data_IF_228190404279
#
_entry.id   IF_228190404279
#
_cell.length_a   1.000
_cell.length_b   1.000
_cell.length_c   1.000
_cell.angle_alpha   90.00
_cell.angle_beta   90.00
_cell.angle_gamma   90.00
#
_symmetry.space_group_name_H-M   'P 1'
#
loop_
_entity.id
_entity.type
_entity.pdbx_description
1 polymer ?
#
# COMPACT_ATOMS: atom_id res chain seq x y z
N UNK A 1 -14.50 -22.20 -20.13
CA UNK A 1 -14.69 -22.63 -19.07
C UNK A 1 -15.62 -21.62 -18.85
N UNK A 2 -16.90 -21.90 -18.01
CA UNK A 2 -17.56 -20.73 -17.20
C UNK A 2 -16.92 -19.68 -15.84
N UNK A 3 -16.93 -18.86 -16.18
CA UNK A 3 -16.56 -18.02 -15.28
C UNK A 3 -17.97 -17.67 -13.66
N UNK A 4 -17.50 -18.16 -12.44
CA UNK A 4 -18.47 -18.10 -11.54
C UNK A 4 -18.31 -16.88 -10.97
N UNK A 5 -19.39 -15.89 -11.19
CA UNK A 5 -19.67 -14.93 -10.77
C UNK A 5 -20.10 -14.81 -9.14
N UNK A 6 -19.70 -13.92 -8.71
CA UNK A 6 -20.57 -13.57 -6.78
C UNK A 6 -20.97 -12.17 -6.68
N UNK A 7 -21.55 -11.71 -5.94
CA UNK A 7 -21.99 -10.49 -5.53
C UNK A 7 -21.56 -10.02 -4.56
N UNK A 8 -20.70 -8.67 -4.80
CA UNK A 8 -20.13 -7.65 -3.48
C UNK A 8 -21.06 -7.26 -2.96
N UNK A 9 -21.50 -6.92 -2.20
CA UNK A 9 -22.56 -5.50 -1.34
C UNK A 9 -21.32 -4.20 -1.27
N UNK A 10 -21.96 -3.23 -1.13
CA UNK A 10 -21.24 -1.82 -0.90
C UNK A 10 -20.02 -2.08 0.10
N UNK A 11 -19.34 -0.98 0.69
CA UNK A 11 -18.78 -1.32 2.18
C UNK A 11 -17.50 -0.27 2.20
N UNK A 12 -17.07 -0.35 3.43
CA UNK A 12 -15.65 0.12 3.18
C UNK A 12 -14.60 -0.65 3.54
N UNK A 13 -13.17 -0.59 3.11
CA UNK A 13 -12.02 -1.25 3.42
C UNK A 13 -11.09 -0.16 3.39
N UNK A 14 -9.44 -0.84 3.87
CA UNK A 14 -8.32 -0.42 4.51
C UNK A 14 -7.45 -0.85 3.22
N UNK A 15 -6.93 0.18 2.38
CA UNK A 15 -5.83 -0.51 1.66
C UNK A 15 -4.61 0.07 1.87
N UNK A 16 -3.56 -0.36 1.68
CA UNK A 16 -1.95 -0.02 1.61
C UNK A 16 -1.48 0.00 3.21
N UNK A 17 -0.08 0.09 3.72
CA UNK A 17 0.79 -0.32 4.50
C UNK A 17 1.00 1.13 5.56
N UNK A 18 0.97 1.22 7.32
CA UNK A 18 1.29 2.03 7.58
C UNK A 18 2.97 1.58 8.07
N UNK A 19 3.34 0.80 7.93
CA UNK A 19 4.73 0.79 7.52
C UNK A 19 5.46 0.94 6.69
N UNK A 20 7.03 1.54 6.90
CA UNK A 20 7.51 2.65 6.40
C UNK A 20 8.84 2.33 6.83
N UNK A 21 9.27 1.07 6.97
CA UNK A 21 10.52 -0.14 7.31
C UNK A 21 10.93 -0.68 5.48
N UNK A 22 12.32 -0.40 5.39
CA UNK A 22 12.77 -0.11 4.21
C UNK A 22 12.48 -1.64 3.74
N UNK A 23 12.84 -2.83 4.44
CA UNK A 23 12.83 -4.15 4.25
C UNK A 23 11.34 -4.66 4.45
N UNK A 24 10.65 -4.34 4.98
CA UNK A 24 9.40 -5.23 6.20
C UNK A 24 8.16 -3.88 5.55
N UNK A 25 8.58 -2.73 4.88
CA UNK A 25 7.77 -2.08 4.73
C UNK A 25 6.75 -2.65 3.68
N UNK A 26 5.58 -2.01 3.06
CA UNK A 26 4.49 -1.89 2.06
C UNK A 26 4.57 -0.85 1.35
N UNK A 27 3.46 -0.52 0.18
CA UNK A 27 3.24 0.36 0.10
C UNK A 27 2.02 1.20 0.80
N UNK A 28 2.54 2.43 0.83
CA UNK A 28 1.38 3.45 1.99
C UNK A 28 0.77 4.56 0.67
N UNK A 29 0.14 5.62 1.52
CA UNK A 29 -0.41 5.16 3.11
C UNK A 29 -1.34 4.65 2.98
N UNK A 30 -1.63 3.67 4.43
CA UNK A 30 -2.80 3.25 4.55
C UNK A 30 -4.38 4.03 4.65
N UNK A 31 -4.93 3.64 3.57
CA UNK A 31 -6.47 4.55 3.39
C UNK A 31 -7.70 3.84 3.37
N UNK A 32 -8.75 4.57 3.97
CA UNK A 32 -10.06 3.94 3.61
C UNK A 32 -10.67 3.95 2.41
N UNK A 33 -10.98 3.20 2.02
CA UNK A 33 -12.09 3.34 0.37
C UNK A 33 -13.31 3.29 0.56
N UNK A 34 -13.95 3.71 0.25
CA UNK A 34 -15.67 3.67 0.37
C UNK A 34 -16.14 3.37 -0.57
N UNK A 35 -17.16 2.01 -1.08
CA UNK A 35 -17.37 1.50 -2.89
C UNK A 35 -18.58 1.65 -2.44
N UNK A 36 -19.53 2.57 -2.68
CA UNK A 36 -20.81 2.67 -2.96
C UNK A 36 -21.76 2.53 -3.66
N UNK A 37 -21.06 1.01 -4.55
CA UNK A 37 -21.65 0.64 -5.69
C UNK A 37 -21.46 -0.98 -5.51
N UNK A 38 -22.60 -1.53 -5.45
CA UNK A 38 -22.72 -3.24 -5.96
C UNK A 38 -22.01 -3.84 -6.69
N UNK A 39 -21.34 -4.56 -7.05
CA UNK A 39 -20.89 -5.34 -8.30
C UNK A 39 -20.38 -6.91 -8.60
N UNK A 40 -20.16 -7.20 -9.20
CA UNK A 40 -19.60 -8.57 -9.59
C UNK A 40 -18.81 -9.08 -9.70
N UNK A 41 -18.01 -10.01 -9.07
CA UNK A 41 -16.84 -10.82 -9.40
C UNK A 41 -16.11 -12.35 -9.46
N UNK A 42 -15.26 -12.36 -10.42
CA UNK A 42 -15.38 -13.68 -9.96
C UNK A 42 -14.81 -14.61 -9.01
N UNK A 43 -15.27 -15.61 -8.78
CA UNK A 43 -15.11 -16.55 -7.39
C UNK A 43 -13.43 -16.51 -7.28
N UNK A 44 -13.06 -17.30 -8.27
CA UNK A 44 -11.49 -17.76 -8.65
C UNK A 44 -10.87 -16.36 -9.72
N UNK A 45 -9.58 -16.28 -9.44
CA UNK A 45 -8.65 -15.81 -10.52
C UNK A 45 -8.96 -16.45 -11.99
N UNK A 46 -8.93 -15.69 -12.80
CA UNK A 46 -9.13 -15.91 -14.13
C UNK A 46 -8.01 -16.22 -14.97
N UNK A 47 -7.64 -17.27 -15.59
CA UNK A 47 -6.63 -16.89 -16.84
C UNK A 47 -6.73 -16.03 -17.65
N UNK A 48 -5.63 -15.60 -18.24
CA UNK A 48 -6.11 -14.11 -19.14
C UNK A 48 -6.20 -15.04 -20.60
N UNK A 49 -5.96 -15.75 -20.92
CA UNK A 49 -6.52 -16.22 -22.30
C UNK A 49 -7.93 -16.43 -22.14
N UNK A 50 -8.13 -17.02 -21.12
CA UNK A 50 -9.83 -16.65 -21.04
C UNK A 50 -10.47 -15.66 -20.64
N UNK A 51 -10.09 -14.63 -19.89
CA UNK A 51 -10.31 -13.33 -19.37
C UNK A 51 -10.16 -12.44 -20.97
N UNK A 52 -9.42 -12.93 -21.67
CA UNK A 52 -9.12 -11.39 -22.85
C UNK A 52 -10.03 -12.03 -23.76
N UNK A 53 -11.28 -12.53 -23.92
CA UNK A 53 -12.61 -12.81 -24.71
C UNK A 53 -13.82 -11.90 -24.02
N UNK A 54 -13.47 -12.35 -22.16
CA UNK A 54 -14.63 -11.31 -21.75
C UNK A 54 -14.43 -10.38 -21.79
N UNK A 55 -13.36 -9.59 -21.41
CA UNK A 55 -12.70 -8.09 -21.22
C UNK A 55 -13.30 -7.37 -22.80
N UNK A 56 -13.52 -8.57 -24.44
CA UNK A 56 -14.29 -7.57 -25.32
C UNK A 56 -15.11 -6.84 -24.75
N UNK A 57 -16.02 -6.90 -24.13
CA UNK A 57 -17.41 -6.28 -23.63
C UNK A 57 -16.91 -5.53 -22.57
N UNK A 58 -17.61 -4.19 -23.04
CA UNK A 58 -16.76 -3.11 -22.17
C UNK A 58 -18.02 -3.25 -20.80
N UNK A 59 -19.00 -4.39 -20.17
CA UNK A 59 -18.98 -4.08 -18.80
C UNK A 59 -18.48 -5.13 -18.47
N UNK A 60 -17.30 -5.73 -18.37
CA UNK A 60 -16.54 -6.46 -17.57
C UNK A 60 -14.87 -5.50 -17.53
N UNK A 61 -14.34 -5.72 -16.32
CA UNK A 61 -12.90 -4.48 -16.22
C UNK A 61 -11.94 -6.18 -15.19
N UNK A 62 -10.81 -5.42 -14.72
CA UNK A 62 -9.72 -5.93 -14.25
C UNK A 62 -10.49 -5.20 -12.59
N UNK A 63 -10.57 -6.31 -11.69
CA UNK A 63 -10.91 -5.73 -10.27
C UNK A 63 -9.31 -4.27 -9.84
N UNK A 64 -10.17 -3.30 -9.35
CA UNK A 64 -9.15 -2.75 -8.35
C UNK A 64 -8.83 -3.17 -7.54
N UNK A 65 -7.69 -2.76 -6.97
CA UNK A 65 -6.93 -3.83 -4.94
C UNK A 65 -8.14 -3.06 -4.56
N UNK A 66 -8.67 -2.36 -4.35
CA UNK A 66 -9.66 -1.48 -3.35
C UNK A 66 -11.19 -2.89 -3.54
N UNK A 67 -11.88 -3.30 -4.56
CA UNK A 67 -12.76 -3.88 -4.40
C UNK A 67 -12.49 -5.80 -4.36
N UNK A 68 -10.80 -5.97 -5.00
CA UNK A 68 -10.84 -7.20 -4.37
C UNK A 68 -10.59 -7.18 -3.12
N UNK A 69 -9.89 -5.95 -2.14
CA UNK A 69 -9.93 -6.33 -0.86
C UNK A 69 -11.15 -5.96 0.10
N UNK A 70 -12.38 -5.77 -0.51
CA UNK A 70 -13.74 -5.57 -0.09
C UNK A 70 -14.70 -7.11 -0.24
N UNK A 71 -14.11 -7.70 -1.59
CA UNK A 71 -14.85 -8.84 -1.92
C UNK A 71 -13.99 -9.75 -1.04
N UNK A 72 -12.59 -9.92 -0.35
CA UNK A 72 -11.76 -10.56 -0.33
C UNK A 72 -12.41 -10.45 1.67
N UNK A 73 -12.33 -9.40 2.30
CA UNK A 73 -12.99 -9.17 3.77
C UNK A 73 -14.75 -9.75 3.93
N UNK A 74 -14.83 -9.72 3.16
CA UNK A 74 -16.34 -10.17 2.90
C UNK A 74 -16.59 -11.81 2.70
N UNK A 75 -15.30 -12.67 2.58
CA UNK A 75 -14.77 -13.57 2.71
C UNK A 75 -15.73 -14.31 1.18
N UNK A 76 -16.12 -14.18 -0.27
CA UNK A 76 -16.51 -13.88 -1.22
C UNK A 76 -15.44 -14.58 -1.92
N UNK A 77 -14.30 -14.14 -1.94
CA UNK A 77 -13.56 -14.71 -3.45
C UNK A 77 -12.31 -15.60 -2.53
N UNK A 78 -11.63 -16.35 -3.29
CA UNK A 78 -11.02 -17.86 -3.22
C UNK A 78 -9.71 -17.61 -4.04
N UNK A 79 -8.74 -18.38 -3.69
CA UNK A 79 -7.96 -18.76 -4.96
C UNK A 79 -6.73 -19.98 -4.06
N UNK A 80 -5.54 -20.48 -5.11
CA UNK A 80 -4.80 -21.21 -4.50
C UNK A 80 -3.67 -21.47 -4.84
N UNK A 81 -3.03 -21.00 -5.53
CA UNK A 81 -1.28 -20.51 -5.65
C UNK A 81 -1.23 -20.05 -7.03
N UNK A 82 -2.00 -19.28 -7.31
CA UNK A 82 -1.93 -18.33 -8.35
C UNK A 82 -1.19 -17.33 -8.11
N UNK A 83 -1.12 -15.90 -8.58
CA UNK A 83 -0.39 -14.78 -9.11
C UNK A 83 -1.45 -14.16 -9.58
N UNK A 84 -2.69 -13.03 -9.20
CA UNK A 84 -3.35 -12.39 -9.83
C UNK A 84 -3.10 -10.83 -10.05
N UNK A 85 -2.99 -10.20 -11.16
CA UNK A 85 -3.04 -9.01 -11.65
C UNK A 85 -4.45 -8.34 -11.24
N UNK A 86 -4.13 -7.06 -10.70
CA UNK A 86 -5.46 -6.89 -10.25
C UNK A 86 -5.04 -4.89 -10.87
N UNK A 87 -5.84 -4.11 -11.35
CA UNK A 87 -5.96 -2.73 -12.58
C UNK A 87 -5.15 -1.43 -11.84
N UNK A 88 -4.83 -1.53 -10.57
CA UNK A 88 -4.29 -0.76 -10.03
C UNK A 88 -2.66 -0.66 -10.87
N UNK A 89 -1.80 0.50 -11.05
CA UNK A 89 -0.68 1.32 -11.32
C UNK A 89 -0.35 1.92 -10.69
N UNK A 90 1.32 1.50 -9.85
CA UNK A 90 1.67 2.40 -9.35
C UNK A 90 2.93 2.37 -9.56
N UNK A 91 3.74 3.57 -8.74
CA UNK A 91 4.96 4.19 -9.20
C UNK A 91 5.51 3.82 -7.50
N UNK A 92 4.61 3.43 -6.54
CA UNK A 92 5.92 3.02 -5.17
C UNK A 92 5.00 3.80 -3.97
N UNK A 93 3.73 4.51 -4.20
CA UNK A 93 2.36 4.72 -3.54
C UNK A 93 1.17 5.22 -4.07
N UNK A 94 0.30 5.17 -2.58
CA UNK A 94 -1.21 5.93 -2.85
C UNK A 94 -1.36 7.09 -3.03
N UNK A 95 -0.35 8.15 -2.65
CA UNK A 95 -0.56 9.39 -3.02
C UNK A 95 -1.09 10.18 -3.99
N UNK A 96 -2.09 11.20 -3.64
CA UNK A 96 -3.47 11.43 -5.27
C UNK A 96 -4.20 10.29 -5.30
N UNK A 97 -4.27 8.71 -5.05
CA UNK A 97 -5.42 7.83 -5.16
C UNK A 97 -6.85 8.58 -4.68
N UNK A 98 -7.86 8.54 -5.59
CA UNK A 98 -9.14 8.84 -5.66
C UNK A 98 -9.52 7.50 -4.84
N UNK A 99 -10.85 7.74 -3.44
CA UNK A 99 -10.51 6.47 -2.79
C UNK A 99 -12.25 6.19 -2.47
N UNK A 100 -13.04 5.83 -3.61
CA UNK A 100 -14.50 5.67 -4.53
C UNK A 100 -14.41 4.34 -4.80
N UNK A 101 -13.07 3.67 -4.80
CA UNK A 101 -13.23 1.96 -5.57
C UNK A 101 -12.33 2.09 -7.04
N UNK A 102 -12.63 3.09 -7.68
CA UNK A 102 -11.71 3.02 -9.15
C UNK A 102 -10.63 2.68 -8.78
N UNK A 103 -9.89 2.26 -9.63
CA UNK A 103 -8.22 1.44 -10.03
C UNK A 103 -7.56 2.96 -10.19
N UNK A 104 -6.51 2.82 -9.26
CA UNK A 104 -5.21 3.87 -9.52
C UNK A 104 -4.35 3.63 -10.14
N UNK A 105 -4.26 5.03 -11.20
CA UNK A 105 -3.29 5.21 -12.33
C UNK A 105 -2.40 5.87 -12.24
N UNK A 106 -1.02 5.87 -11.84
CA UNK A 106 -0.17 6.92 -11.48
C UNK A 106 0.86 7.13 -12.92
N UNK A 107 0.87 8.39 -13.42
CA UNK A 107 1.60 8.52 -14.60
C UNK A 107 3.02 8.37 -14.48
N UNK A 108 3.56 7.19 -15.37
CA UNK A 108 4.89 7.01 -14.77
C UNK A 108 5.06 5.81 -14.41
N UNK A 109 4.12 4.79 -13.86
CA UNK A 109 4.01 3.90 -12.69
C UNK A 109 4.72 2.57 -13.90
N UNK A 110 5.17 2.26 -12.50
CA UNK A 110 6.67 0.94 -12.40
C UNK A 110 6.24 -0.23 -12.01
N UNK A 111 5.38 -0.40 -11.16
CA UNK A 111 4.56 -2.03 -10.89
C UNK A 111 2.87 -1.94 -10.91
N UNK A 112 2.70 -3.12 -11.24
CA UNK A 112 1.14 -3.31 -10.98
C UNK A 112 0.97 -3.56 -9.32
N UNK A 113 -0.47 -3.61 -8.84
CA UNK A 113 -0.50 -4.11 -7.90
C UNK A 113 -1.22 -5.47 -8.27
N UNK A 114 -1.17 -6.60 -7.18
CA UNK A 114 -1.31 -8.06 -7.51
C UNK A 114 -1.44 -9.16 -6.64
N UNK A 115 -1.73 -9.96 -6.07
CA UNK A 115 -2.12 -10.94 -4.98
C UNK A 115 -1.83 -12.54 -5.40
N UNK A 116 -0.51 -12.62 -4.46
CA UNK A 116 -0.32 -13.67 -4.39
C UNK A 116 -0.97 -14.93 -3.22
N UNK A 117 -1.51 -15.92 -3.92
CA UNK A 117 -2.18 -17.23 -3.28
C UNK A 117 -1.31 -18.11 -2.83
N UNK A 118 -1.13 -18.41 -1.58
CA UNK A 118 -0.34 -19.54 -0.97
C UNK A 118 -1.36 -20.32 -0.32
N UNK A 119 -1.67 -22.00 -0.24
CA UNK A 119 -2.68 -22.77 -0.12
C UNK A 119 -4.24 -22.17 0.93
N UNK A 120 -4.55 -21.02 -0.16
CA UNK A 120 -6.20 -20.27 0.14
C UNK A 120 -5.74 -19.03 0.74
N UNK A 121 -4.63 -18.81 1.33
CA UNK A 121 -3.82 -17.63 1.83
C UNK A 121 -3.62 -16.46 1.00
N UNK A 122 -4.68 -15.53 0.86
CA UNK A 122 -3.62 -14.18 -0.51
C UNK A 122 -2.62 -13.30 0.60
N UNK A 123 -1.54 -13.24 -0.21
CA UNK A 123 -0.18 -12.01 0.33
C UNK A 123 -0.30 -10.76 -0.93
N UNK A 124 0.08 -9.53 -0.31
CA UNK A 124 0.08 -8.41 -1.23
C UNK A 124 1.60 -8.50 -1.88
N UNK A 125 1.22 -8.07 -3.29
CA UNK A 125 2.80 -8.68 -4.22
C UNK A 125 2.72 -7.62 -5.25
N UNK A 126 3.92 -7.61 -6.27
CA UNK A 126 3.59 -6.31 -6.71
C UNK A 126 4.28 -7.21 -8.67
N UNK A 127 3.87 -6.79 -9.50
CA UNK A 127 4.60 -7.16 -10.63
C UNK A 127 5.27 -5.49 -11.36
N UNK A 128 6.20 -5.80 -11.35
CA UNK A 128 7.17 -5.14 -12.38
C UNK A 128 6.54 -4.48 -13.71
N UNK A 129 6.73 -3.50 -14.30
CA UNK A 129 6.33 -2.93 -15.86
C UNK A 129 6.81 -3.86 -16.23
N UNK A 130 6.63 -4.35 -17.33
CA UNK A 130 6.72 -5.40 -18.69
C UNK A 130 6.83 -7.23 -18.04
N UNK A 131 6.97 -7.29 -16.97
CA UNK A 131 6.19 -8.58 -16.54
C UNK A 131 4.36 -9.18 -16.51
N UNK A 132 4.08 -9.90 -16.83
CA UNK A 132 2.90 -10.40 -16.84
C UNK A 132 2.72 -11.31 -15.88
N UNK A 133 1.40 -11.49 -15.25
CA UNK A 133 0.58 -12.34 -14.84
C UNK A 133 0.03 -13.45 -15.50
N UNK A 134 0.02 -14.81 -15.55
CA UNK A 134 -1.02 -15.55 -16.02
C UNK A 134 -3.02 -15.26 -15.33
N UNK A 135 -2.81 -14.63 -14.43
CA UNK A 135 -4.61 -14.38 -14.14
C UNK A 135 -4.82 -13.58 -13.49
N UNK A 136 -5.57 -12.97 -13.66
CA UNK A 136 -6.49 -11.49 -13.27
C UNK A 136 -7.70 -12.04 -12.48
N UNK A 137 -8.15 -10.60 -12.10
CA UNK A 137 -9.47 -10.79 -11.28
C UNK A 137 -10.56 -9.85 -12.30
N UNK A 138 -11.58 -10.52 -12.18
CA UNK A 138 -12.34 -9.82 -13.65
C UNK A 138 -13.86 -9.15 -12.68
N UNK A 139 -13.80 -8.00 -12.63
CA UNK A 139 -15.06 -7.42 -11.96
C UNK A 139 -16.11 -6.57 -13.32
N UNK A 140 -17.25 -6.79 -13.07
CA UNK A 140 -18.48 -6.05 -13.36
C UNK A 140 -19.31 -5.37 -12.73
N UNK A 141 -19.39 -4.03 -13.42
CA UNK A 141 -19.80 -2.80 -12.45
C UNK A 141 -21.10 -2.53 -12.92
N UNK A 142 -22.11 -2.22 -12.20
CA UNK A 142 -23.02 -1.86 -12.83
C UNK A 142 -23.10 -0.73 -13.80
N UNK A 143 -23.97 -0.77 -14.94
CA UNK A 143 -23.86 -0.14 -16.24
C UNK A 143 -23.96 1.19 -16.11
N UNK A 144 -25.02 2.12 -15.21
CA UNK A 144 -25.06 3.35 -14.80
C UNK A 144 -24.19 3.79 -13.39
N UNK A 145 -23.40 3.22 -13.24
CA UNK A 145 -22.30 3.47 -12.16
C UNK A 145 -20.94 4.49 -13.07
N UNK A 146 -21.18 5.52 -12.44
CA UNK A 146 -19.91 6.50 -12.96
C UNK A 146 -19.27 6.97 -12.16
N UNK A 147 -18.03 6.34 -11.98
CA UNK A 147 -17.24 7.47 -10.90
C UNK A 147 -17.03 8.93 -10.48
N UNK A 148 -17.54 9.42 -9.77
CA UNK A 148 -17.73 11.17 -9.36
C UNK A 148 -16.27 11.84 -10.05
N UNK A 149 -16.41 12.72 -10.63
CA UNK A 149 -15.18 13.57 -10.81
C UNK A 149 -14.58 14.19 -9.90
N UNK A 150 -15.04 14.08 -8.83
CA UNK A 150 -14.70 14.85 -7.32
C UNK A 150 -14.85 13.47 -6.87
N UNK A 151 -13.92 12.54 -5.87
CA UNK A 151 -14.11 11.61 -5.20
C UNK A 151 -13.36 12.16 -3.89
N UNK A 152 -13.49 11.27 -2.75
CA UNK A 152 -11.94 11.83 -1.35
C UNK A 152 -11.59 11.27 -2.27
N UNK A 153 -10.08 12.53 -2.15
CA UNK A 153 -8.84 11.87 -2.80
C UNK A 153 -7.99 12.67 -1.61
N UNK A 154 -6.68 11.24 -1.24
CA UNK A 154 -5.41 11.39 -0.40
C UNK A 154 -4.58 12.83 -1.31
N UNK A 155 -4.00 13.30 -0.70
CA UNK A 155 -2.65 14.52 -0.40
C UNK A 155 -2.37 14.11 -1.70
N UNK A 156 -1.43 15.20 -2.48
CA UNK A 156 -0.93 14.61 -3.82
C UNK A 156 0.62 14.15 -2.93
N UNK A 157 0.84 14.81 -2.07
CA UNK A 157 2.34 14.21 -1.49
C UNK A 157 2.02 13.58 0.33
N UNK A 158 3.50 12.95 0.78
CA UNK A 158 3.60 13.18 2.29
C UNK A 158 4.13 14.42 2.58
N UNK A 159 3.89 14.83 4.03
CA UNK A 159 4.83 16.31 4.55
C UNK A 159 6.09 15.32 5.12
N UNK A 160 7.11 15.56 3.83
CA UNK A 160 8.41 15.40 3.84
C UNK A 160 8.88 16.19 4.68
N UNK A 161 8.77 17.46 5.32
CA UNK A 161 9.42 17.80 7.01
C UNK A 161 9.14 16.87 7.90
N UNK A 162 7.61 16.63 8.16
CA UNK A 162 7.38 15.68 8.87
C UNK A 162 8.54 14.56 9.38
N UNK A 163 8.54 13.73 8.00
CA UNK A 163 9.12 12.82 7.95
C UNK A 163 10.59 12.25 8.03
N UNK A 164 11.08 13.82 8.06
CA UNK A 164 12.51 14.24 8.13
C UNK A 164 13.21 14.54 9.60
N UNK A 165 12.18 15.07 9.90
CA UNK A 165 12.16 15.73 11.50
C UNK A 165 11.93 14.31 12.47
N UNK A 166 11.08 13.19 12.22
CA UNK A 166 11.22 12.12 12.88
C UNK A 166 12.30 10.97 12.43
N UNK A 167 12.93 11.06 11.73
CA UNK A 167 14.03 10.25 11.42
C UNK A 167 15.42 10.73 12.07
N UNK A 168 15.65 12.55 12.15
CA UNK A 168 16.18 12.90 12.56
C UNK A 168 15.99 12.92 14.05
N UNK A 169 15.00 12.91 15.14
CA UNK A 169 14.96 12.58 16.21
C UNK A 169 15.43 10.73 16.69
N UNK A 170 15.10 10.05 15.20
CA UNK A 170 15.53 8.19 15.58
C UNK A 170 16.67 7.81 15.64
N UNK A 171 17.30 8.79 15.21
CA UNK A 171 18.95 9.11 14.67
C UNK A 171 19.39 9.73 16.18
N UNK A 172 19.01 11.06 16.55
CA UNK A 172 19.39 11.10 17.85
C UNK A 172 19.23 10.67 19.19
N UNK A 173 18.19 9.59 19.36
CA UNK A 173 17.59 9.15 20.73
C UNK A 173 18.03 7.74 20.67
N UNK A 174 18.22 6.92 19.35
CA UNK A 174 18.61 5.76 19.46
C UNK A 174 20.07 5.18 19.10
N UNK A 175 20.69 6.64 18.04
CA UNK A 175 22.08 6.44 17.94
C UNK A 175 22.53 7.25 18.88
N UNK A 176 22.56 8.77 18.12
CA UNK A 176 23.55 9.42 18.55
C UNK A 176 23.60 9.87 20.71
N UNK A 177 22.75 9.83 21.37
CA UNK A 177 22.66 10.44 22.65
C UNK A 177 23.31 8.76 23.13
N UNK A 178 22.89 7.77 22.99
CA UNK A 178 22.90 6.53 23.25
C UNK A 178 24.43 6.10 23.86
N UNK A 179 25.47 6.88 22.23
CA UNK A 179 27.15 6.41 22.20
C UNK A 179 27.47 7.56 22.99
N UNK A 180 27.19 8.63 23.14
CA UNK A 180 27.61 9.62 24.22
C UNK A 180 27.40 9.33 25.51
N UNK A 181 26.34 8.59 26.08
CA UNK A 181 25.82 8.17 27.47
C UNK A 181 26.95 7.07 27.54
N UNK A 182 27.00 5.74 26.64
CA UNK A 182 28.17 4.99 26.78
C UNK A 182 29.35 5.35 27.11
N UNK A 183 29.84 6.09 26.09
CA UNK A 183 31.30 6.70 26.51
C UNK A 183 30.95 7.50 27.67
N UNK A 184 30.43 7.91 28.53
CA UNK A 184 30.64 8.82 29.41
C UNK A 184 30.93 7.32 30.74
N UNK A 185 30.22 6.63 30.91
CA UNK A 185 30.19 5.24 31.38
C UNK A 185 31.00 4.41 31.21
N UNK A 186 32.00 4.37 30.34
CA UNK A 186 32.78 3.00 29.70
C UNK A 186 34.01 3.87 29.22
N UNK A 187 33.96 4.97 28.70
CA UNK A 187 35.42 5.21 28.00
C UNK A 187 36.21 6.20 29.20
N UNK A 188 37.80 6.18 28.72
CA UNK A 188 38.67 6.85 29.69
C UNK A 188 38.81 7.93 29.65
N UNK A 189 39.10 8.92 30.60
CA UNK A 189 38.84 10.38 30.77
C UNK A 189 39.50 10.90 29.49
N UNK A 190 38.72 12.32 29.02
CA UNK A 190 39.51 12.92 27.96
C UNK A 190 38.96 12.15 26.89
N UNK A 191 38.03 10.66 26.29
CA UNK A 191 38.14 10.36 25.46
C UNK A 191 37.08 10.99 24.37
N UNK A 192 35.77 11.76 25.01
CA UNK A 192 34.59 12.68 25.08
C UNK A 192 35.16 14.00 24.32
N UNK A 193 35.81 14.27 24.63
CA UNK A 193 36.88 15.20 23.96
C UNK A 193 37.89 15.74 22.89
N UNK A 194 37.96 14.40 22.74
CA UNK A 194 38.80 13.65 21.83
C UNK A 194 38.12 13.43 20.49
N UNK A 195 37.38 12.40 20.52
CA UNK A 195 36.64 11.90 20.13
C UNK A 195 35.29 11.24 19.54
N UNK A 196 34.65 13.38 20.02
CA UNK A 196 33.43 13.33 19.47
C UNK A 196 32.86 13.04 18.46
N UNK A 197 33.46 12.86 17.87
CA UNK A 197 33.97 12.81 16.03
C UNK A 197 32.96 11.18 15.41
N UNK A 198 33.53 10.59 16.57
CA UNK A 198 33.62 9.60 16.07
C UNK A 198 32.40 8.78 16.79
N UNK A 199 32.06 9.19 18.09
CA UNK A 199 30.30 9.41 19.03
C UNK A 199 29.72 9.33 18.13
N UNK A 200 29.42 10.68 17.75
CA UNK A 200 28.74 11.43 16.67
C UNK A 200 28.21 10.03 15.37
N UNK A 201 29.54 10.48 14.58
CA UNK A 201 29.54 9.43 13.75
C UNK A 201 29.09 7.98 13.41
N UNK A 202 29.47 7.14 14.59
CA UNK A 202 29.28 5.31 14.99
C UNK A 202 27.58 5.77 15.51
N UNK A 203 27.07 6.90 16.20
CA UNK A 203 25.93 7.05 16.56
C UNK A 203 24.59 7.31 15.73
N UNK A 204 25.10 8.35 14.46
CA UNK A 204 24.46 8.45 13.53
C UNK A 204 23.96 7.13 12.66
N UNK A 205 25.47 6.03 12.46
CA UNK A 205 25.59 5.18 11.67
C UNK A 205 24.99 4.32 12.61
N UNK A 206 24.62 3.84 13.72
CA UNK A 206 23.05 3.12 14.24
C UNK A 206 22.20 3.46 13.82
N UNK A 207 21.93 5.04 13.89
CA UNK A 207 20.49 5.26 13.93
C UNK A 207 20.06 5.18 12.66
N UNK A 208 20.90 5.42 11.74
CA UNK A 208 20.32 5.15 10.00
C UNK A 208 20.87 3.65 9.66
N UNK A 209 21.04 2.81 10.45
CA UNK A 209 21.15 1.48 10.26
C UNK A 209 19.47 0.66 10.82
N UNK A 210 18.86 1.41 11.92
CA UNK A 210 18.05 1.40 12.44
C UNK A 210 16.87 1.40 11.31
N UNK A 211 16.98 2.65 11.11
CA UNK A 211 15.79 3.30 10.29
C UNK A 211 15.01 1.98 9.02
N UNK A 212 16.45 1.16 8.78
CA UNK A 212 16.47 0.15 7.31
C UNK A 212 15.05 -1.23 8.09
N UNK A 213 15.44 -1.14 9.07
CA UNK A 213 14.34 -2.18 10.23
C UNK A 213 13.65 -1.87 10.54
N UNK A 214 13.55 -0.47 11.10
CA UNK A 214 12.25 0.04 11.99
C UNK A 214 12.09 1.38 11.28
N UNK A 215 10.63 2.03 11.19
CA UNK A 215 10.27 3.12 11.10
C UNK A 215 8.79 3.39 11.85
N UNK A 216 8.96 4.32 13.01
CA UNK A 216 7.81 4.86 13.17
C UNK A 216 6.41 4.25 12.13
N UNK A 217 5.16 3.67 12.36
CA UNK A 217 3.75 3.88 11.94
C UNK A 217 3.45 5.01 11.05
N UNK A 218 2.85 5.21 10.22
CA UNK A 218 2.47 6.53 9.39
C UNK A 218 1.04 6.68 9.84
N UNK A 219 0.19 8.00 9.84
CA UNK A 219 -0.94 7.99 10.27
C UNK A 219 -1.92 7.10 9.13
N UNK A 220 -2.85 6.57 9.33
CA UNK A 220 -3.65 5.94 8.49
C UNK A 220 -4.41 7.16 7.89
N UNK A 221 -5.48 7.07 6.97
CA UNK A 221 -6.33 8.17 6.54
C UNK A 221 -7.65 7.57 6.44
N UNK A 222 -8.61 8.41 6.50
CA UNK A 222 -9.91 8.13 6.86
C UNK A 222 -11.02 9.01 5.88
N UNK A 223 -12.06 9.01 5.26
CA UNK A 223 -12.88 9.32 4.53
C UNK A 223 -13.43 10.40 5.58
N UNK A 224 -13.48 11.31 5.70
CA UNK A 224 -14.53 12.87 6.74
C UNK A 224 -15.54 12.72 6.52
N UNK A 225 -16.67 12.99 7.21
CA UNK A 225 -17.99 13.40 6.70
C UNK A 225 -18.05 14.45 5.94
N UNK A 226 -17.26 15.52 5.73
CA UNK A 226 -17.51 16.66 5.16
C UNK A 226 -17.07 16.34 3.54
N UNK A 227 -18.07 16.74 3.16
CA UNK A 227 -17.63 16.71 1.30
C UNK A 227 -16.12 15.19 0.94
N UNK A 228 -16.80 14.54 1.63
CA UNK A 228 -15.49 13.31 1.19
C UNK A 228 -14.03 13.74 1.27
N UNK A 229 -13.32 14.66 1.80
CA UNK A 229 -12.38 14.80 2.41
C UNK A 229 -11.41 13.84 3.19
N UNK A 230 -10.32 13.71 2.75
CA UNK A 230 -9.62 12.85 3.81
C UNK A 230 -8.88 13.47 4.86
N UNK A 231 -9.36 12.57 5.99
CA UNK A 231 -8.56 13.10 7.18
C UNK A 231 -7.60 12.31 7.76
N UNK A 232 -6.56 12.63 8.58
CA UNK A 232 -5.27 11.64 9.15
C UNK A 232 -5.87 10.91 10.38
N UNK A 233 -6.11 10.37 10.85
CA UNK A 233 -5.85 9.36 12.15
C UNK A 233 -4.51 8.58 12.52
#
# INVERSE_FOLDING_TARGET
MDVQWIKVNPGKVFVGSNNRSILFGGIGPRHEVRIDYEFEMSFLPVPKATASQILLSDEYNIASESEWTLAFEQDLISGNNEVEELADRIRGSYWSKVCDGRPFFEEGWLMKSSRSWSSGNPSPSQISRGQVSEFIRLVKRPKDHHFLTEGPQLPVSSNKYRLLREEFLIALIVGIIPSFIWAYFNASEGYISEGWLNLLFGGLFVGVFTVIFWRPSTVSWRVGNNCGKMKPV
#
